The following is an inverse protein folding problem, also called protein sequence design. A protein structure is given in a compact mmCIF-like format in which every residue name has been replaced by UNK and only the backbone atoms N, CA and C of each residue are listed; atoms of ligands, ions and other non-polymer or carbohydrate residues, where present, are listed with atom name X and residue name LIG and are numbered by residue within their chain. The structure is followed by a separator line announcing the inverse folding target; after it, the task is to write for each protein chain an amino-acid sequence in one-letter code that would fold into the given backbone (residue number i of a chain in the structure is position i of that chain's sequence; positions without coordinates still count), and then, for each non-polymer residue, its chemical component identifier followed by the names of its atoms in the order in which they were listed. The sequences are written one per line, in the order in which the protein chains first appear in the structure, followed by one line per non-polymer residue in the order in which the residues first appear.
data_IF_248743962543
#
_entry.id   IF_248743962543
#
_cell.length_a   1.000
_cell.length_b   1.000
_cell.length_c   1.000
_cell.angle_alpha   90.00
_cell.angle_beta   90.00
_cell.angle_gamma   90.00
#
_symmetry.space_group_name_H-M   'P 1'
#
loop_
_entity.id
_entity.type
_entity.pdbx_description
1 polymer ?
#
# COMPACT_ATOMS: atom_id res chain seq x y z
N UNK A 1 -18.83 -8.96 -18.72
CA UNK A 1 -17.61 -8.65 -18.32
C UNK A 1 -16.93 -8.12 -17.64
N UNK A 2 -15.44 -8.12 -17.29
CA UNK A 2 -14.83 -7.25 -16.50
C UNK A 2 -14.77 -6.77 -14.98
N UNK A 3 -14.47 -8.16 -14.17
CA UNK A 3 -14.10 -7.73 -12.80
C UNK A 3 -13.09 -9.06 -12.90
N UNK A 4 -12.27 -9.63 -14.27
CA UNK A 4 -10.99 -10.01 -14.44
C UNK A 4 -10.13 -9.19 -13.97
N UNK A 5 -9.51 -8.92 -13.17
CA UNK A 5 -8.23 -8.48 -12.53
C UNK A 5 -7.31 -9.08 -12.80
N UNK A 6 -6.25 -9.40 -13.85
CA UNK A 6 -5.08 -10.13 -13.81
C UNK A 6 -3.96 -10.08 -13.09
N UNK A 7 -4.23 -10.77 -12.05
CA UNK A 7 -2.93 -10.86 -11.62
C UNK A 7 -1.49 -11.73 -11.88
N UNK A 8 -1.11 -11.51 -11.80
CA UNK A 8 0.45 -12.32 -11.73
C UNK A 8 0.79 -12.78 -10.30
N UNK A 9 1.28 -13.71 -10.07
CA UNK A 9 1.05 -14.81 -8.91
C UNK A 9 1.79 -14.60 -7.77
N UNK A 10 2.87 -13.57 -7.98
CA UNK A 10 3.57 -13.16 -7.17
C UNK A 10 4.19 -11.51 -7.28
N UNK A 11 3.19 -10.87 -7.88
CA UNK A 11 3.73 -9.16 -8.26
C UNK A 11 2.92 -8.46 -6.85
N UNK A 12 3.31 -8.80 -5.75
CA UNK A 12 3.08 -7.88 -4.58
C UNK A 12 4.06 -7.34 -4.04
N UNK A 13 3.72 -6.25 -3.13
CA UNK A 13 4.64 -5.04 -2.66
C UNK A 13 4.21 -5.49 -1.30
N UNK A 14 3.04 -5.82 -0.57
CA UNK A 14 2.65 -6.70 0.71
C UNK A 14 1.68 -8.01 0.52
N UNK A 15 2.18 -8.64 1.25
CA UNK A 15 1.80 -10.18 0.85
C UNK A 15 1.16 -10.45 2.26
N UNK A 16 0.13 -10.69 3.12
CA UNK A 16 -0.45 -10.37 4.36
C UNK A 16 0.65 -9.66 5.47
N UNK A 17 1.02 -8.81 5.14
CA UNK A 17 1.88 -8.20 5.66
C UNK A 17 0.45 -7.30 7.06
N UNK A 18 0.89 -7.47 8.31
CA UNK A 18 0.46 -6.82 9.61
C UNK A 18 0.38 -5.33 9.58
N UNK A 19 -0.39 -4.88 9.82
CA UNK A 19 0.00 -3.27 10.54
C UNK A 19 0.69 -2.87 11.35
N UNK A 20 1.73 -1.82 10.79
CA UNK A 20 2.79 -1.85 11.50
C UNK A 20 1.80 -1.10 13.08
N UNK A 21 2.85 -1.29 14.44
CA UNK A 21 2.13 -0.40 15.82
C UNK A 21 2.89 0.44 15.83
N UNK A 22 1.98 1.68 15.75
CA UNK A 22 2.80 3.33 15.66
C UNK A 22 4.21 3.68 15.10
N UNK A 23 4.07 2.73 13.99
CA UNK A 23 5.33 3.03 13.57
C UNK A 23 5.29 2.95 12.11
N UNK A 24 6.04 3.05 11.01
CA UNK A 24 5.94 2.96 9.54
C UNK A 24 6.95 1.28 9.38
N UNK A 25 6.42 1.06 8.21
CA UNK A 25 7.17 -0.65 7.55
C UNK A 25 7.20 -0.39 6.30
N UNK A 26 7.92 -0.87 5.28
CA UNK A 26 7.97 -1.32 3.77
C UNK A 26 7.30 -2.68 3.88
N UNK A 27 6.78 -2.59 2.32
CA UNK A 27 6.31 -3.64 1.96
C UNK A 27 7.30 -5.08 1.93
N UNK A 28 6.33 -6.07 2.64
CA UNK A 28 6.78 -7.32 3.05
C UNK A 28 7.71 -8.01 2.01
N UNK A 29 7.36 -7.71 0.40
CA UNK A 29 7.61 -8.63 -0.63
C UNK A 29 9.09 -7.42 -1.26
N UNK A 30 9.67 -6.68 -0.15
CA UNK A 30 10.69 -5.45 -0.83
C UNK A 30 10.75 -5.09 -1.86
N UNK A 31 11.23 -4.04 -2.25
CA UNK A 31 11.59 -3.10 -3.38
C UNK A 31 10.74 -3.85 -4.88
N UNK A 32 10.70 -3.64 -5.71
CA UNK A 32 10.62 -3.74 -7.07
C UNK A 32 10.90 -2.78 -8.09
N UNK A 33 11.12 -3.46 -9.20
CA UNK A 33 11.73 -2.03 -10.25
C UNK A 33 10.60 -2.17 -11.04
N UNK A 34 9.54 -0.80 -11.10
CA UNK A 34 8.59 -0.25 -11.93
C UNK A 34 8.33 0.95 -12.40
N UNK A 35 9.54 1.45 -12.27
CA UNK A 35 10.13 2.61 -12.82
C UNK A 35 9.68 2.79 -14.42
N UNK A 36 9.50 3.84 -14.97
CA UNK A 36 9.12 3.43 -16.46
C UNK A 36 7.68 3.05 -17.08
N UNK A 37 6.70 2.96 -16.29
CA UNK A 37 5.79 2.30 -16.48
C UNK A 37 4.89 3.01 -16.98
N UNK A 38 5.02 4.40 -17.06
CA UNK A 38 4.52 5.87 -17.50
C UNK A 38 2.94 5.78 -16.99
N UNK A 39 2.68 5.66 -15.78
CA UNK A 39 0.89 5.67 -14.78
C UNK A 39 0.26 5.05 -15.68
N UNK A 40 0.75 3.42 -16.58
CA UNK A 40 -0.07 2.26 -17.23
C UNK A 40 -0.40 1.42 -15.80
N UNK A 41 -0.05 1.27 -14.94
CA UNK A 41 0.11 1.24 -13.53
C UNK A 41 -0.40 1.59 -12.26
N UNK A 42 -1.50 0.62 -11.50
CA UNK A 42 -1.95 1.37 -10.24
C UNK A 42 -1.07 0.40 -9.01
N UNK A 43 -1.11 0.70 -7.86
CA UNK A 43 -0.97 0.19 -6.26
C UNK A 43 -1.85 -0.37 -5.93
N UNK A 44 -2.62 -1.72 -6.22
CA UNK A 44 -3.98 -1.77 -5.35
C UNK A 44 -3.85 -2.32 -3.94
N UNK A 45 -4.56 -1.89 -2.93
CA UNK A 45 -4.08 -2.20 -1.52
C UNK A 45 -5.31 -2.65 -0.76
N UNK A 46 -5.38 -4.10 -0.20
CA UNK A 46 -6.89 -4.52 0.59
C UNK A 46 -6.47 -5.25 1.33
N UNK A 47 -7.46 -4.98 2.48
CA UNK A 47 -7.49 -5.56 3.62
C UNK A 47 -7.26 -6.75 3.49
N UNK A 48 -6.43 -8.17 3.99
CA UNK A 48 -6.36 -9.32 3.68
C UNK A 48 -7.58 -10.37 4.96
N UNK A 49 -7.23 -9.60 5.87
CA UNK A 49 -7.90 -9.61 6.80
C UNK A 49 -8.71 -8.11 7.66
N UNK A 50 -9.69 -8.58 8.44
CA UNK A 50 -9.94 -7.54 8.99
C UNK A 50 -8.81 -6.75 9.90
N UNK A 51 -9.15 -5.12 9.33
CA UNK A 51 -8.49 -3.93 9.59
C UNK A 51 -9.18 -3.47 10.58
N UNK A 52 -8.46 -2.99 11.42
CA UNK A 52 -8.97 -1.85 12.82
C UNK A 52 -7.63 -1.16 12.93
N UNK A 53 -8.02 0.30 13.06
CA UNK A 53 -7.24 1.42 13.92
C UNK A 53 -8.03 2.14 14.74
N UNK A 54 -7.77 2.40 15.87
CA UNK A 54 -8.94 3.04 17.05
C UNK A 54 -9.06 4.63 16.72
N UNK A 55 -9.97 5.20 17.24
CA UNK A 55 -10.52 6.67 16.91
C UNK A 55 -9.32 7.25 17.73
N UNK A 56 -8.71 8.35 17.27
CA UNK A 56 -7.93 9.59 17.53
C UNK A 56 -6.27 8.79 16.72
N UNK A 57 -6.35 8.12 15.90
CA UNK A 57 -5.09 7.40 14.95
C UNK A 57 -5.81 7.81 13.51
N UNK A 58 -4.43 6.58 12.95
CA UNK A 58 -4.68 7.01 11.79
C UNK A 58 -3.41 6.25 10.91
N UNK A 59 -4.18 5.74 9.44
CA UNK A 59 -3.42 4.78 8.90
C UNK A 59 -2.73 5.37 7.57
N UNK A 60 -1.68 5.47 7.15
CA UNK A 60 -0.97 6.42 5.65
C UNK A 60 -0.82 4.88 5.28
N UNK A 61 -0.70 4.87 3.58
CA UNK A 61 -0.41 4.06 2.79
C UNK A 61 0.17 4.58 1.71
N UNK A 62 1.39 4.70 1.08
CA UNK A 62 2.02 5.00 0.35
C UNK A 62 3.16 4.29 -0.44
N UNK A 63 4.03 5.16 -1.45
CA UNK A 63 5.07 4.46 -1.91
C UNK A 63 6.25 5.49 -2.03
N UNK A 64 7.15 4.52 -1.60
CA UNK A 64 8.85 5.15 -1.46
C UNK A 64 9.63 4.35 -2.51
N UNK A 65 10.57 5.63 -2.63
CA UNK A 65 11.54 4.87 -4.13
C UNK A 65 13.11 5.23 -3.79
N UNK A 66 13.78 4.54 -4.17
CA UNK A 66 15.19 4.65 -3.74
C UNK A 66 16.08 4.61 -5.32
N UNK A 67 17.28 4.31 -5.48
CA UNK A 67 18.22 4.60 -6.70
C UNK A 67 18.52 2.86 -6.14
N UNK A 68 19.24 2.63 -5.19
CA UNK A 68 19.84 1.30 -4.68
C UNK A 68 19.34 0.39 -3.60
N UNK A 69 17.98 1.09 -3.29
CA UNK A 69 17.33 -0.12 -2.23
C UNK A 69 17.66 0.50 -0.95
N UNK A 70 18.41 1.96 -0.38
CA UNK A 70 18.56 1.95 0.95
C UNK A 70 18.33 3.15 1.47
N UNK A 71 17.74 4.12 0.68
CA UNK A 71 17.51 5.40 1.46
C UNK A 71 16.33 5.75 0.58
N UNK A 72 15.26 4.99 0.83
CA UNK A 72 13.70 5.19 0.59
C UNK A 72 13.29 6.59 1.21
N UNK A 73 12.74 7.24 -0.18
CA UNK A 73 12.22 8.42 0.07
C UNK A 73 10.25 8.53 -0.61
N UNK A 74 9.32 9.14 0.16
CA UNK A 74 8.68 9.22 -0.33
C UNK A 74 8.39 9.72 -2.21
N UNK A 75 7.45 8.88 -2.94
CA UNK A 75 7.24 9.15 -4.23
C UNK A 75 5.71 9.31 -4.48
N UNK A 76 5.12 10.42 -5.45
CA UNK A 76 3.71 10.34 -5.51
C UNK A 76 2.44 11.09 -4.16
N UNK A 77 1.50 10.42 -4.57
CA UNK A 77 0.90 10.67 -3.57
C UNK A 77 0.50 9.81 -2.50
N UNK A 78 0.50 9.95 -0.95
CA UNK A 78 -0.37 8.45 -0.44
C UNK A 78 -1.60 9.00 0.12
N UNK A 79 -2.24 7.36 0.31
CA UNK A 79 -3.60 7.73 1.03
C UNK A 79 -3.56 8.01 2.80
N UNK A 80 -4.60 8.74 3.18
CA UNK A 80 -4.29 8.32 4.90
C UNK A 80 -5.52 9.07 4.62
N UNK A 81 -6.15 8.08 6.18
CA UNK A 81 -7.43 7.86 6.77
C UNK A 81 -7.09 8.32 7.85
N UNK A 82 -7.95 8.76 8.75
CA UNK A 82 -7.89 9.69 10.24
C UNK A 82 -9.22 9.06 10.88
N UNK A 83 -8.79 8.36 11.97
CA UNK A 83 -9.93 7.54 12.57
C UNK A 83 -10.39 9.17 13.70
N UNK A 84 -11.07 9.86 12.88
CA UNK A 84 -11.45 11.23 13.73
C UNK A 84 -13.33 10.98 14.70
N UNK A 85 -14.07 10.76 14.23
CA UNK A 85 -14.90 10.33 14.97
C UNK A 85 -15.28 8.81 15.54
N UNK A 86 -14.56 7.83 14.94
CA UNK A 86 -14.75 6.48 15.11
C UNK A 86 -13.70 5.57 14.47
N UNK A 87 -13.32 4.54 14.92
CA UNK A 87 -12.58 3.55 14.68
C UNK A 87 -12.72 3.24 13.06
N UNK A 88 -11.22 3.26 12.29
CA UNK A 88 -11.60 3.09 11.04
C UNK A 88 -11.42 1.37 11.01
N UNK A 89 -12.21 0.99 10.19
CA UNK A 89 -12.45 -0.83 10.02
C UNK A 89 -13.11 -0.77 8.49
N UNK A 90 -12.10 -2.14 8.01
CA UNK A 90 -12.42 -2.68 6.67
C UNK A 90 -12.50 -4.00 6.70
N UNK A 91 -13.56 -4.24 6.39
CA UNK A 91 -13.32 -6.10 6.58
C UNK A 91 -12.32 -6.46 5.41
N UNK A 92 -11.78 -8.15 5.54
CA UNK A 92 -11.24 -8.83 4.65
C UNK A 92 -11.67 -9.12 3.36
N UNK A 93 -10.94 -8.58 2.37
CA UNK A 93 -11.57 -8.47 0.97
C UNK A 93 -11.79 -7.10 0.63
N UNK A 94 -12.10 -6.23 1.50
CA UNK A 94 -12.10 -5.14 0.89
C UNK A 94 -10.95 -3.90 0.49
N UNK A 95 -11.02 -3.40 -0.48
CA UNK A 95 -10.11 -2.05 -0.87
C UNK A 95 -9.57 -1.13 -0.29
N UNK A 96 -8.58 -0.93 0.20
CA UNK A 96 -9.02 -0.13 1.33
C UNK A 96 -8.06 1.39 0.41
N UNK A 97 -7.44 1.41 -0.47
CA UNK A 97 -6.77 2.44 -1.73
C UNK A 97 -6.28 1.76 -2.80
N UNK A 98 -5.89 2.70 -3.81
CA UNK A 98 -5.24 2.42 -4.70
C UNK A 98 -4.56 3.56 -5.03
N UNK A 99 -3.17 3.61 -5.33
CA UNK A 99 -2.67 4.04 -5.43
C UNK A 99 -1.84 4.34 -6.96
N UNK A 100 -2.07 5.59 -7.24
CA UNK A 100 -1.46 6.27 -8.85
C UNK A 100 0.19 5.64 -9.00
N UNK A 101 0.50 5.09 -9.72
CA UNK A 101 2.29 4.76 -9.96
C UNK A 101 3.05 6.18 -10.79
N UNK A 102 3.46 7.10 -9.57
CA UNK A 102 4.26 8.38 -10.48
C UNK A 102 4.99 7.73 -11.44
N UNK A 103 5.08 8.54 -12.69
CA UNK A 103 6.19 8.66 -13.77
C UNK A 103 7.52 9.37 -13.04
N UNK A 104 8.29 9.83 -11.61
CA UNK A 104 9.27 10.08 -11.12
C UNK A 104 9.62 9.10 -10.63
N UNK A 105 9.14 7.74 -10.68
CA UNK A 105 9.34 6.59 -9.63
C UNK A 105 11.12 6.49 -10.35
N UNK A 106 12.00 6.46 -9.09
CA UNK A 106 13.46 5.80 -8.91
C UNK A 106 13.51 3.97 -9.28
N UNK A 107 14.74 4.09 -9.98
CA UNK A 107 14.61 2.23 -9.77
C UNK A 107 14.08 1.33 -9.21
N UNK A 108 13.99 1.45 -7.97
CA UNK A 108 13.74 0.27 -6.53
C UNK A 108 12.33 1.39 -5.86
N UNK A 109 11.05 0.71 -6.11
CA UNK A 109 9.67 1.42 -5.56
C UNK A 109 9.40 0.48 -4.48
N UNK A 110 9.00 0.57 -3.32
CA UNK A 110 8.49 -0.26 -2.43
C UNK A 110 6.91 0.22 -1.96
N UNK A 111 6.13 -0.23 -1.31
CA UNK A 111 5.17 0.09 -0.56
C UNK A 111 5.33 0.31 0.99
N UNK A 112 5.02 1.44 1.41
CA UNK A 112 4.97 1.96 2.61
C UNK A 112 3.99 1.68 3.23
N UNK A 113 3.88 1.41 4.35
CA UNK A 113 2.53 1.24 5.91
C UNK A 113 2.80 1.95 6.78
N UNK A 114 1.87 2.90 7.34
CA UNK A 114 2.40 3.79 8.70
C UNK A 114 1.33 3.80 9.66
N UNK A 115 1.12 3.72 10.87
CA UNK A 115 0.16 4.12 11.61
C UNK A 115 0.93 4.79 13.07
N UNK A 116 -0.40 5.70 13.70
CA UNK A 116 -0.03 6.11 14.53
C UNK A 116 -0.79 5.31 15.97
N UNK A 117 -1.51 3.88 15.48
CA UNK A 117 -1.90 3.12 16.74
C UNK A 117 -0.90 2.41 17.20
N UNK A 118 -0.93 2.18 18.49
CA UNK A 118 0.25 1.53 19.03
C UNK A 118 -0.64 -0.03 19.03
N UNK A 119 -1.96 0.09 18.93
CA UNK A 119 -2.72 -1.40 18.50
C UNK A 119 -3.12 -1.51 17.94
N UNK A 120 -2.47 -0.78 16.68
CA UNK A 120 -3.39 -1.64 14.92
C UNK A 120 -3.30 -2.65 14.86
N UNK A 121 -4.89 -3.66 14.08
CA UNK A 121 -4.77 -4.90 14.15
C UNK A 121 -5.41 -4.84 12.96
N UNK A 122 -5.36 -6.46 11.87
CA UNK A 122 -5.11 -7.15 10.86
C UNK A 122 -3.58 -6.67 9.77
N UNK A 123 -4.13 -7.36 8.91
CA UNK A 123 -3.22 -7.31 7.43
C UNK A 123 -3.46 -7.17 6.50
N UNK A 124 -2.68 -6.58 5.71
CA UNK A 124 -2.97 -5.94 4.15
C UNK A 124 -2.14 -6.66 3.33
N UNK A 125 -3.03 -6.75 1.70
CA UNK A 125 -2.14 -7.02 0.45
C UNK A 125 -2.17 -5.71 -0.32
N UNK A 126 -0.92 -5.98 -0.98
CA UNK A 126 -0.67 -4.83 -1.99
C UNK A 126 -0.11 -5.13 -3.10
N UNK A 127 -0.51 -5.08 -4.41
CA UNK A 127 0.22 -5.49 -5.24
C UNK A 127 0.11 -4.52 -6.63
N UNK A 128 0.42 -4.77 -7.83
CA UNK A 128 0.59 -4.14 -8.83
C UNK A 128 -0.78 -4.30 -10.04
N UNK A 129 -1.29 -3.58 -10.40
CA UNK A 129 -2.42 -3.80 -10.93
C UNK A 129 -2.50 -3.07 -12.57
N UNK A 130 -2.58 -3.43 -13.44
CA UNK A 130 -2.79 -2.61 -14.66
C UNK A 130 -3.95 -1.97 -15.14
N UNK A 131 -3.97 -0.65 -15.50
CA UNK A 131 -5.06 -0.15 -16.15
C UNK A 131 -4.81 -0.34 -17.45
N UNK A 132 -6.16 -1.00 -17.86
CA UNK A 132 -6.41 -0.95 -19.05
C UNK A 132 -7.34 0.46 -19.34
N UNK A 133 -6.37 1.36 -20.35
CA UNK A 133 -6.99 2.54 -20.60
C UNK A 133 -7.55 2.37 -22.21
#
# INVERSE_FOLDING_TARGET
MYKQTLKSADDYLAKGQSLPQNASALGNQGARDFCNTQGALEVVVAAREDVEVAQGHSLTIGLVHAEDGEDFAPAGGAFTAEATDAALTWRAGQIVCRLAVPSTLKRRAALQLATTDPAASGALDGWLAYLAR
#
